data_IF_498525434546
#
_entry.id   IF_498525434546
#
_cell.length_a   1.000
_cell.length_b   1.000
_cell.length_c   1.000
_cell.angle_alpha   90.00
_cell.angle_beta   90.00
_cell.angle_gamma   90.00
#
_symmetry.space_group_name_H-M   'P 1'
#
loop_
_entity.id
_entity.type
_entity.pdbx_description
1 polymer ?
#
# COMPACT_ATOMS: atom_id res chain seq x y z
N UNK A 1 3.29 75.70 3.33
CA UNK A 1 3.40 74.58 3.38
C UNK A 1 3.96 73.83 3.29
N UNK A 2 4.42 72.92 4.01
CA UNK A 2 5.17 71.74 3.60
C UNK A 2 4.18 70.17 3.37
N UNK A 3 4.34 69.82 2.49
CA UNK A 3 3.32 68.30 2.97
C UNK A 3 4.66 67.12 3.59
N UNK A 4 4.07 66.57 4.58
CA UNK A 4 4.13 65.84 5.46
C UNK A 4 4.21 64.82 4.30
N UNK A 5 5.19 63.35 4.75
CA UNK A 5 5.51 62.15 4.13
C UNK A 5 4.24 61.60 4.61
N UNK A 6 3.65 60.83 3.97
CA UNK A 6 2.45 59.39 4.61
C UNK A 6 3.69 58.37 4.89
N UNK A 7 3.15 58.07 5.80
CA UNK A 7 3.71 56.85 6.64
C UNK A 7 3.29 55.79 5.82
N UNK A 8 3.80 54.62 5.45
CA UNK A 8 3.04 53.28 4.86
C UNK A 8 3.66 52.24 5.91
N UNK A 9 2.91 52.63 7.45
CA UNK A 9 3.13 51.75 8.33
C UNK A 9 2.47 50.44 8.10
N UNK A 10 3.21 49.35 7.15
CA UNK A 10 2.44 48.11 7.32
C UNK A 10 2.11 47.75 8.41
N UNK A 11 1.42 46.92 8.81
CA UNK A 11 0.92 46.57 10.06
C UNK A 11 2.06 45.55 10.40
N UNK A 12 3.10 45.57 11.57
CA UNK A 12 3.96 44.75 11.72
C UNK A 12 3.47 43.36 12.41
N UNK A 13 3.91 42.39 11.34
CA UNK A 13 3.46 40.86 11.00
C UNK A 13 3.88 40.15 12.57
N UNK A 14 2.77 39.74 13.00
CA UNK A 14 3.46 38.47 14.09
C UNK A 14 4.64 37.98 13.81
N UNK A 15 5.59 37.93 14.42
CA UNK A 15 6.37 36.52 14.32
C UNK A 15 5.60 35.15 13.77
N UNK A 16 6.77 33.81 12.95
CA UNK A 16 6.13 32.70 13.37
C UNK A 16 5.98 32.63 15.08
N UNK A 17 5.22 31.45 15.36
CA UNK A 17 5.25 30.82 16.75
C UNK A 17 6.10 30.47 17.40
N UNK A 18 7.01 31.04 18.22
CA UNK A 18 8.80 30.92 18.15
C UNK A 18 9.19 29.30 18.79
N UNK A 19 8.10 28.80 19.43
CA UNK A 19 8.42 27.17 19.97
C UNK A 19 8.15 26.75 19.12
N UNK A 20 7.36 26.40 18.02
CA UNK A 20 7.36 25.61 16.58
C UNK A 20 8.69 26.32 15.98
N UNK A 21 8.79 27.27 15.22
CA UNK A 21 10.03 27.67 14.51
C UNK A 21 11.56 26.83 14.91
N UNK A 22 11.56 27.19 16.68
CA UNK A 22 12.47 26.17 17.27
C UNK A 22 12.62 24.49 17.23
N UNK A 23 11.24 23.72 16.97
CA UNK A 23 11.16 22.50 17.31
C UNK A 23 11.68 22.27 15.61
N UNK A 24 11.23 22.79 14.53
CA UNK A 24 11.45 22.76 13.06
C UNK A 24 13.11 23.17 13.11
N UNK A 25 13.60 23.59 13.95
CA UNK A 25 15.34 23.67 13.46
C UNK A 25 16.00 22.64 14.12
N UNK A 26 14.79 22.03 14.47
CA UNK A 26 16.13 20.57 15.32
C UNK A 26 15.71 19.46 14.30
N UNK A 27 14.75 19.70 13.48
CA UNK A 27 14.48 18.66 12.52
C UNK A 27 15.59 19.27 10.98
N UNK A 28 15.69 20.68 10.91
CA UNK A 28 16.14 21.06 9.65
C UNK A 28 14.51 21.27 8.88
N UNK A 29 13.60 22.05 8.90
CA UNK A 29 12.48 22.46 8.53
C UNK A 29 11.82 23.29 8.89
N UNK A 30 12.75 24.72 9.13
CA UNK A 30 12.58 26.49 9.64
C UNK A 30 11.86 26.75 8.05
N UNK A 31 12.53 26.48 6.63
CA UNK A 31 11.86 27.31 5.40
C UNK A 31 10.77 27.22 5.35
N UNK A 32 9.56 26.18 6.51
CA UNK A 32 8.22 26.58 5.97
C UNK A 32 7.57 27.81 6.27
N UNK A 33 8.37 28.55 6.99
CA UNK A 33 7.59 29.97 7.34
C UNK A 33 9.17 31.36 6.61
N UNK A 34 9.65 31.01 5.28
CA UNK A 34 10.18 31.63 4.40
C UNK A 34 9.39 32.89 4.13
N UNK A 35 8.11 32.55 3.85
CA UNK A 35 7.35 33.24 3.44
C UNK A 35 5.50 34.28 4.07
N UNK A 36 6.32 33.71 5.30
CA UNK A 36 5.16 33.91 6.55
C UNK A 36 4.69 35.52 6.82
N UNK A 37 5.52 36.45 6.02
CA UNK A 37 5.51 37.97 6.17
C UNK A 37 4.53 38.25 5.24
N UNK A 38 4.24 37.44 3.95
CA UNK A 38 3.36 37.79 3.11
C UNK A 38 2.14 37.31 3.56
N UNK A 39 2.17 35.90 4.36
CA UNK A 39 0.18 35.53 4.80
C UNK A 39 -0.69 36.61 5.79
N UNK A 40 -1.81 36.07 4.87
CA UNK A 40 -2.94 36.53 5.43
C UNK A 40 -2.88 36.05 7.05
N UNK A 41 -3.51 36.61 8.24
CA UNK A 41 -3.69 35.78 9.50
C UNK A 41 -4.47 34.47 8.93
N UNK A 42 -5.38 34.49 8.33
CA UNK A 42 -5.79 33.30 8.27
C UNK A 42 -5.19 31.99 7.79
N UNK A 43 -4.20 32.26 6.89
CA UNK A 43 -3.38 31.85 6.38
C UNK A 43 -2.35 31.20 7.11
N UNK A 44 -1.77 31.97 7.92
CA UNK A 44 -0.39 32.10 9.17
C UNK A 44 -1.66 30.32 10.18
N UNK A 45 -2.71 30.95 10.72
CA UNK A 45 -3.77 30.14 11.23
C UNK A 45 -3.46 28.42 10.86
N UNK A 46 -3.93 28.71 9.08
CA UNK A 46 -3.46 27.26 8.35
C UNK A 46 -2.21 26.93 8.88
N UNK A 47 -1.19 27.09 8.57
CA UNK A 47 0.17 26.99 8.28
C UNK A 47 0.66 26.29 9.65
N UNK A 48 0.15 26.83 11.07
CA UNK A 48 0.81 26.38 11.95
C UNK A 48 -0.01 25.15 12.81
N UNK A 49 -1.59 25.19 12.04
CA UNK A 49 -1.90 23.44 12.09
C UNK A 49 -1.80 22.45 11.31
N UNK A 50 -1.38 22.66 9.99
CA UNK A 50 -1.21 22.14 8.86
C UNK A 50 0.67 21.56 9.21
N UNK A 51 1.23 22.36 10.08
CA UNK A 51 2.73 21.87 10.50
C UNK A 51 2.27 21.28 12.35
N UNK A 52 1.27 21.42 13.25
CA UNK A 52 1.08 21.06 14.48
C UNK A 52 0.98 19.48 14.13
N UNK A 53 0.10 19.32 13.14
CA UNK A 53 -0.34 17.76 13.08
C UNK A 53 0.73 16.75 12.28
N UNK A 54 1.66 17.73 12.04
CA UNK A 54 3.20 16.34 11.82
C UNK A 54 3.84 15.95 13.06
N UNK A 55 4.11 14.40 12.68
CA UNK A 55 5.33 13.81 13.54
C UNK A 55 6.38 13.98 13.21
N UNK A 56 6.93 14.88 13.57
CA UNK A 56 8.04 15.60 12.82
C UNK A 56 9.17 14.50 12.83
N UNK A 57 9.63 13.84 14.45
CA UNK A 57 10.00 12.98 15.00
C UNK A 57 10.18 11.59 13.85
N UNK A 58 9.10 10.74 13.65
CA UNK A 58 8.41 10.04 12.83
C UNK A 58 9.04 10.21 11.22
N UNK A 59 8.60 11.40 10.88
CA UNK A 59 9.23 12.03 9.55
C UNK A 59 10.56 12.23 9.13
N UNK A 60 11.53 13.18 9.55
CA UNK A 60 12.63 12.71 10.31
C UNK A 60 13.55 11.88 10.36
N UNK A 61 12.88 10.54 10.98
CA UNK A 61 13.27 9.12 11.02
C UNK A 61 13.16 8.81 9.66
N UNK A 62 12.11 8.76 9.16
CA UNK A 62 11.70 8.19 7.48
C UNK A 62 12.94 8.83 6.37
N UNK A 63 12.87 10.17 6.61
CA UNK A 63 13.92 10.93 5.60
C UNK A 63 15.41 10.48 5.96
N UNK A 64 15.99 10.62 7.08
CA UNK A 64 16.89 9.94 7.54
C UNK A 64 17.53 8.56 7.30
N UNK A 65 17.16 7.93 7.12
CA UNK A 65 16.49 6.15 6.91
C UNK A 65 16.30 6.13 5.36
N UNK A 66 15.68 6.70 4.33
CA UNK A 66 15.78 7.04 3.38
C UNK A 66 17.08 7.14 2.76
N UNK A 67 17.64 8.55 3.22
CA UNK A 67 18.94 8.87 2.51
C UNK A 67 20.00 8.19 2.72
N UNK A 68 20.31 7.70 4.15
CA UNK A 68 21.11 6.70 4.76
C UNK A 68 21.06 4.97 3.62
N UNK A 69 20.04 5.13 3.33
CA UNK A 69 20.17 3.82 2.56
C UNK A 69 20.25 3.57 1.52
N UNK A 70 20.86 4.19 0.77
CA UNK A 70 21.62 4.77 -0.42
C UNK A 70 23.16 4.24 -0.84
N UNK A 71 23.51 4.17 0.38
CA UNK A 71 24.98 3.42 0.75
C UNK A 71 25.44 2.66 1.12
N UNK A 72 24.41 1.35 1.68
CA UNK A 72 24.44 0.59 2.47
C UNK A 72 24.60 -0.44 1.34
N UNK A 73 25.21 -1.85 0.91
CA UNK A 73 25.34 -2.49 -0.05
C UNK A 73 23.72 -3.35 0.50
N UNK A 74 23.12 -3.55 -0.52
CA UNK A 74 22.59 -4.67 -0.55
C UNK A 74 22.12 -5.93 -0.15
N UNK A 75 22.11 -6.77 1.14
CA UNK A 75 21.57 -7.95 1.13
C UNK A 75 21.95 -8.98 0.21
N UNK A 76 22.22 -9.71 -0.05
CA UNK A 76 22.64 -10.94 -1.66
C UNK A 76 21.10 -11.13 -1.50
N UNK A 77 20.62 -10.91 -2.76
CA UNK A 77 19.49 -11.99 -2.92
C UNK A 77 19.13 -13.04 -3.15
N UNK A 78 18.32 -14.45 -2.58
CA UNK A 78 18.23 -15.67 -3.14
C UNK A 78 16.49 -15.63 -3.34
N UNK A 79 16.69 -16.31 -4.86
CA UNK A 79 15.14 -17.02 -5.10
C UNK A 79 14.51 -17.27 -4.15
N UNK A 80 13.28 -17.40 -3.85
CA UNK A 80 12.07 -17.93 -3.18
C UNK A 80 12.46 -19.72 -3.05
N UNK A 81 12.55 -20.35 -2.10
CA UNK A 81 12.83 -21.68 -2.41
C UNK A 81 11.52 -22.36 -2.40
N UNK A 82 10.85 -22.68 -3.70
CA UNK A 82 10.36 -23.75 -4.33
C UNK A 82 8.88 -24.95 -3.53
N UNK A 83 9.80 -25.16 -1.88
CA UNK A 83 9.46 -25.90 -1.30
C UNK A 83 8.11 -24.93 -0.27
N UNK A 84 8.22 -23.79 -0.53
CA UNK A 84 7.03 -23.19 0.47
C UNK A 84 6.25 -22.11 -0.60
N UNK A 85 6.16 -22.82 -1.95
CA UNK A 85 5.25 -22.13 -3.17
C UNK A 85 4.75 -23.64 -3.70
N UNK A 86 3.05 -23.22 -3.38
CA UNK A 86 2.15 -23.87 -3.89
C UNK A 86 1.62 -23.56 -5.41
N UNK A 87 2.37 -23.82 -6.43
CA UNK A 87 2.13 -23.75 -7.91
C UNK A 87 0.58 -23.88 -7.89
N UNK A 88 -0.08 -24.20 -9.14
CA UNK A 88 -1.29 -24.42 -9.43
C UNK A 88 -1.08 -25.58 -9.72
N UNK A 89 -0.12 -26.24 -10.84
CA UNK A 89 0.16 -27.37 -11.25
C UNK A 89 0.57 -28.42 -10.37
N UNK A 90 0.91 -28.44 -9.60
CA UNK A 90 0.90 -29.67 -8.19
C UNK A 90 -0.02 -29.80 -7.79
N UNK A 91 -0.48 -29.12 -7.76
CA UNK A 91 -1.97 -29.20 -6.68
C UNK A 91 -3.14 -30.53 -7.23
N UNK A 92 -3.03 -31.16 -6.25
CA UNK A 92 -4.19 -32.58 -6.57
C UNK A 92 -6.01 -31.90 -6.34
N UNK A 93 -7.19 -32.36 -7.09
CA UNK A 93 -7.76 -32.65 -6.78
C UNK A 93 -8.51 -32.16 -5.16
N UNK A 94 -7.79 -33.45 -4.58
CA UNK A 94 -7.89 -33.67 -3.36
C UNK A 94 -7.57 -32.45 -2.50
N UNK A 95 -6.91 -31.78 -2.83
CA UNK A 95 -5.92 -30.21 -2.16
C UNK A 95 -6.81 -29.08 -2.05
N UNK A 96 -7.61 -29.23 -3.49
CA UNK A 96 -8.41 -28.12 -4.19
C UNK A 96 -10.06 -28.07 -3.45
N UNK A 97 -10.37 -29.40 -2.99
CA UNK A 97 -11.43 -29.79 -2.43
C UNK A 97 -11.00 -29.54 -1.24
N UNK A 98 -10.06 -29.75 -0.21
CA UNK A 98 -9.70 -29.51 0.83
C UNK A 98 -9.72 -28.68 1.22
N UNK A 99 -8.88 -27.50 0.72
CA UNK A 99 -8.46 -26.35 1.02
C UNK A 99 -9.84 -25.80 0.45
N UNK A 100 -10.59 -25.77 -0.16
CA UNK A 100 -12.21 -25.40 -0.41
C UNK A 100 -13.16 -25.35 0.56
N UNK A 101 -13.28 -26.47 1.31
CA UNK A 101 -13.96 -27.00 2.34
C UNK A 101 -13.69 -26.39 3.60
N UNK A 102 -12.09 -26.29 3.71
CA UNK A 102 -11.49 -25.44 4.98
C UNK A 102 -11.53 -23.95 5.13
N UNK A 103 -11.61 -23.21 3.64
CA UNK A 103 -11.64 -21.96 3.82
C UNK A 103 -13.46 -21.86 3.73
N UNK A 104 -14.41 -22.48 3.36
CA UNK A 104 -15.75 -21.83 3.42
C UNK A 104 -16.10 -22.41 4.63
N UNK A 105 -15.91 -23.38 5.49
CA UNK A 105 -15.78 -23.30 6.85
C UNK A 105 -15.64 -22.40 7.89
N UNK A 106 -14.23 -22.04 7.58
CA UNK A 106 -13.81 -20.24 7.74
C UNK A 106 -14.35 -19.33 7.21
N UNK A 107 -15.00 -19.08 6.52
CA UNK A 107 -15.82 -18.01 5.99
C UNK A 107 -17.21 -18.25 6.81
N UNK A 108 -17.84 -19.71 6.90
CA UNK A 108 -19.23 -19.96 7.50
C UNK A 108 -19.45 -19.55 9.20
N UNK A 109 -18.43 -20.03 9.45
CA UNK A 109 -17.62 -19.79 11.20
C UNK A 109 -17.41 -18.02 11.44
N UNK A 110 -17.51 -17.22 10.38
CA UNK A 110 -17.68 -15.93 10.74
C UNK A 110 -15.76 -15.49 10.60
N UNK A 111 -15.01 -16.23 10.66
CA UNK A 111 -13.76 -15.80 10.49
C UNK A 111 -12.83 -15.17 10.09
N UNK A 112 -13.48 -14.69 8.60
CA UNK A 112 -12.86 -14.45 7.71
C UNK A 112 -13.09 -12.53 7.57
N UNK A 113 -12.10 -11.54 7.47
CA UNK A 113 -12.46 -10.40 7.01
C UNK A 113 -11.97 -9.66 5.61
N UNK A 114 -12.72 -9.00 4.96
CA UNK A 114 -11.55 -8.37 3.72
C UNK A 114 -11.23 -7.18 4.24
N UNK A 115 -9.71 -7.26 3.63
CA UNK A 115 -9.35 -5.38 4.10
C UNK A 115 -9.38 -5.13 2.40
N UNK A 116 -9.56 -4.13 2.17
CA UNK A 116 -9.05 -3.45 0.57
C UNK A 116 -8.73 -2.45 0.26
N UNK A 117 -7.49 -2.00 -0.28
CA UNK A 117 -6.38 -1.14 -0.87
C UNK A 117 -7.30 0.04 -1.70
N UNK A 118 -7.76 1.13 -1.58
CA UNK A 118 -8.53 1.97 -2.22
C UNK A 118 -7.91 3.41 -1.96
N UNK A 119 -7.06 3.76 -1.22
CA UNK A 119 -6.15 5.26 -1.03
C UNK A 119 -5.82 6.00 -2.69
N UNK A 120 -6.03 5.14 -3.31
CA UNK A 120 -5.11 5.76 -4.90
C UNK A 120 -6.49 6.33 -5.54
N UNK A 121 -6.26 7.67 -6.56
CA UNK A 121 -7.24 8.30 -7.56
C UNK A 121 -7.09 7.10 -8.82
N UNK A 122 -7.69 7.79 -9.65
CA UNK A 122 -8.25 6.91 -11.37
C UNK A 122 -7.47 8.04 -12.20
N UNK A 123 -6.32 8.99 -11.46
CA UNK A 123 -5.74 9.97 -12.19
C UNK A 123 -4.88 9.66 -13.73
N UNK A 124 -4.36 8.11 -13.67
CA UNK A 124 -3.41 7.53 -14.73
C UNK A 124 -4.39 7.10 -15.67
N UNK A 125 -5.89 6.69 -15.43
CA UNK A 125 -7.08 6.18 -16.04
C UNK A 125 -7.68 7.29 -16.30
N UNK A 126 -7.05 8.47 -16.14
CA UNK A 126 -7.79 10.11 -16.84
C UNK A 126 -9.37 10.23 -15.76
N UNK A 127 -9.58 9.65 -15.03
CA UNK A 127 -10.91 9.88 -14.15
C UNK A 127 -10.14 11.03 -13.07
N UNK A 128 -10.69 11.91 -12.24
CA UNK A 128 -10.57 12.42 -10.89
C UNK A 128 -11.14 11.47 -9.96
N UNK A 129 -11.40 10.69 -10.19
CA UNK A 129 -12.78 9.80 -8.73
C UNK A 129 -11.78 8.95 -8.76
N UNK A 130 -12.03 8.08 -7.66
CA UNK A 130 -11.38 7.10 -6.74
C UNK A 130 -11.49 5.72 -7.51
N UNK A 131 -9.95 5.11 -7.73
CA UNK A 131 -9.83 4.07 -8.86
C UNK A 131 -10.77 2.91 -8.81
N UNK A 132 -11.89 3.10 -7.32
CA UNK A 132 -12.60 1.68 -7.02
C UNK A 132 -13.91 2.20 -8.04
N UNK A 133 -14.14 3.24 -8.13
CA UNK A 133 -15.39 3.75 -9.07
C UNK A 133 -15.35 3.44 -10.60
N UNK A 134 -14.34 3.61 -11.21
CA UNK A 134 -13.99 3.42 -12.88
C UNK A 134 -14.90 1.68 -13.09
N UNK A 135 -15.20 2.45 -14.38
CA UNK A 135 -16.05 1.46 -15.25
C UNK A 135 -14.90 0.77 -16.21
N UNK A 136 -14.50 -0.20 -16.36
CA UNK A 136 -13.71 -0.89 -17.35
C UNK A 136 -14.44 -0.82 -18.67
N UNK A 137 -15.47 -0.66 -19.14
CA UNK A 137 -16.43 -1.10 -20.57
C UNK A 137 -16.90 -2.20 -20.62
N UNK A 138 -17.30 -3.10 -19.56
CA UNK A 138 -18.10 -4.48 -19.50
C UNK A 138 -19.17 -4.38 -20.09
N UNK A 139 -20.36 -5.10 -20.79
CA UNK A 139 -21.94 -4.94 -21.08
C UNK A 139 -22.62 -4.81 -19.99
N UNK A 140 -22.38 -4.84 -18.71
CA UNK A 140 -22.98 -4.67 -17.09
C UNK A 140 -23.18 -3.63 -16.49
N UNK A 141 -21.98 -2.54 -17.49
CA UNK A 141 -21.39 -0.86 -16.64
C UNK A 141 -20.90 -0.97 -15.26
N UNK A 142 -20.50 -2.14 -14.60
CA UNK A 142 -20.40 -2.33 -13.37
C UNK A 142 -18.78 -1.66 -13.19
N UNK A 143 -18.28 -0.90 -11.96
CA UNK A 143 -17.48 -0.17 -11.14
C UNK A 143 -16.89 -1.54 -10.23
N UNK A 144 -15.41 -1.52 -10.55
CA UNK A 144 -14.56 -2.26 -9.54
C UNK A 144 -14.82 -2.25 -8.55
N UNK A 145 -15.62 -1.87 -7.71
CA UNK A 145 -16.17 -1.62 -6.32
C UNK A 145 -17.28 -2.42 -6.41
N UNK A 146 -18.11 -2.52 -7.24
CA UNK A 146 -19.39 -3.19 -7.34
C UNK A 146 -19.07 -4.39 -7.88
N UNK A 147 -17.95 -5.18 -8.79
CA UNK A 147 -17.82 -6.69 -8.98
C UNK A 147 -16.51 -7.33 -8.19
N UNK A 148 -16.29 -6.14 -6.91
CA UNK A 148 -16.15 -6.75 -5.90
C UNK A 148 -16.91 -7.16 -4.56
N UNK A 149 -17.66 -6.27 -4.46
CA UNK A 149 -19.07 -6.62 -3.56
C UNK A 149 -19.33 -7.76 -3.94
N UNK A 150 -20.16 -7.97 -5.22
CA UNK A 150 -21.38 -8.93 -5.90
C UNK A 150 -19.79 -10.17 -5.78
N UNK A 151 -18.79 -10.10 -5.74
CA UNK A 151 -17.87 -11.36 -5.20
C UNK A 151 -18.13 -11.74 -3.56
N UNK A 152 -18.10 -10.82 -2.86
CA UNK A 152 -18.27 -10.75 -1.60
C UNK A 152 -19.88 -12.00 -1.01
N UNK A 153 -20.96 -11.14 -1.97
CA UNK A 153 -22.09 -11.56 -1.64
C UNK A 153 -22.51 -13.17 -2.69
N UNK A 154 -21.12 -13.39 -3.65
CA UNK A 154 -21.32 -14.83 -3.80
C UNK A 154 -21.03 -15.63 -2.67
N UNK A 155 -19.59 -15.33 -2.35
CA UNK A 155 -19.22 -16.29 -1.76
C UNK A 155 -19.91 -16.27 0.15
N UNK A 156 -20.49 -15.39 -0.01
CA UNK A 156 -21.26 -15.23 1.83
C UNK A 156 -22.58 -16.18 1.50
N UNK A 157 -23.47 -16.51 -0.03
CA UNK A 157 -24.24 -17.25 -0.51
C UNK A 157 -24.06 -18.60 -0.61
N UNK A 158 -22.57 -18.87 -1.21
CA UNK A 158 -22.08 -20.08 -1.28
C UNK A 158 -21.51 -20.69 0.18
N UNK A 159 -21.44 -19.58 0.91
CA UNK A 159 -20.84 -20.03 2.31
C UNK A 159 -22.34 -20.65 2.93
N UNK A 160 -23.40 -19.93 3.21
CA UNK A 160 -24.48 -20.66 3.54
C UNK A 160 -25.46 -22.07 3.00
N UNK A 161 -25.19 -21.72 1.93
CA UNK A 161 -25.36 -23.17 0.98
C UNK A 161 -24.57 -24.68 1.88
N UNK A 162 -23.64 -24.28 1.90
CA UNK A 162 -22.72 -25.36 2.68
C UNK A 162 -23.05 -25.71 3.84
N UNK A 163 -23.65 -24.99 5.05
CA UNK A 163 -24.49 -25.60 6.15
C UNK A 163 -25.47 -26.25 5.91
N UNK A 164 -25.27 -27.73 5.68
CA UNK A 164 -26.69 -28.50 5.62
C UNK A 164 -27.36 -28.52 6.71
N UNK A 165 -27.15 -28.03 7.98
CA UNK A 165 -27.67 -28.54 8.72
C UNK A 165 -27.77 -27.32 10.02
N UNK A 166 -28.65 -27.11 10.12
CA UNK A 166 -29.60 -26.65 11.08
C UNK A 166 -29.47 -24.91 11.52
N UNK A 167 -30.48 -23.83 11.10
CA UNK A 167 -30.96 -22.39 11.46
C UNK A 167 -29.66 -21.57 11.92
N UNK A 168 -28.31 -21.84 11.30
CA UNK A 168 -27.45 -21.02 11.54
C UNK A 168 -27.15 -19.95 10.59
N UNK A 169 -27.26 -18.56 10.49
CA UNK A 169 -26.84 -18.02 9.68
C UNK A 169 -25.64 -17.52 9.85
N UNK A 170 -25.10 -17.27 8.53
CA UNK A 170 -23.29 -17.06 8.22
C UNK A 170 -23.68 -15.74 8.23
N UNK A 171 -22.76 -15.14 9.36
CA UNK A 171 -22.20 -13.83 9.75
C UNK A 171 -21.35 -13.73 8.26
N UNK A 172 -22.08 -12.08 7.83
CA UNK A 172 -21.16 -11.43 6.74
C UNK A 172 -20.06 -11.20 6.82
N UNK A 173 -19.34 -11.29 5.49
CA UNK A 173 -17.47 -11.20 5.58
C UNK A 173 -18.04 -9.55 5.45
N UNK A 174 -16.83 -9.07 6.83
CA UNK A 174 -16.58 -7.63 7.50
C UNK A 174 -15.88 -7.34 6.21
N UNK A 175 -15.99 -6.23 5.30
CA UNK A 175 -14.96 -5.38 4.49
C UNK A 175 -14.64 -4.19 4.84
N UNK A 176 -13.69 -4.52 5.00
CA UNK A 176 -12.68 -2.80 6.00
C UNK A 176 -12.02 -2.19 4.42
N UNK A 177 -12.52 -0.80 4.18
CA UNK A 177 -11.98 0.09 2.95
C UNK A 177 -11.27 1.00 3.21
N UNK A 178 -9.76 0.55 2.87
CA UNK A 178 -8.69 1.97 3.11
C UNK A 178 -8.90 3.05 1.72
N UNK A 179 -9.13 4.46 2.39
CA UNK A 179 -9.29 5.30 1.67
C UNK A 179 -7.78 6.03 1.88
N UNK A 180 -7.81 7.33 1.25
CA UNK A 180 -7.41 8.35 1.17
C UNK A 180 -7.77 9.30 1.48
N UNK A 181 -7.15 10.92 2.29
CA UNK A 181 -8.10 11.97 2.55
C UNK A 181 -8.42 12.44 1.32
N UNK A 182 -7.77 12.15 0.48
CA UNK A 182 -8.28 12.62 -1.26
C UNK A 182 -9.27 11.61 -1.72
N UNK A 183 -9.88 10.28 -1.49
CA UNK A 183 -10.45 9.51 -2.12
C UNK A 183 -11.90 8.92 -0.74
N UNK A 184 -11.25 9.42 0.35
CA UNK A 184 -12.47 9.02 1.28
C UNK A 184 -14.34 9.19 1.43
N UNK A 185 -13.99 10.80 1.58
CA UNK A 185 -15.44 11.15 1.07
C UNK A 185 -16.33 10.75 -0.31
N UNK A 186 -15.78 10.89 -1.49
CA UNK A 186 -16.09 10.35 -2.34
C UNK A 186 -16.54 8.93 -2.64
N UNK A 187 -15.82 8.08 -2.06
CA UNK A 187 -15.80 6.70 -2.30
C UNK A 187 -16.88 6.46 -0.99
N UNK A 188 -17.16 6.94 -0.04
CA UNK A 188 -18.46 7.05 1.36
C UNK A 188 -19.87 7.15 0.02
N UNK A 189 -19.87 8.56 -0.10
CA UNK A 189 -20.88 9.00 -1.34
C UNK A 189 -21.26 7.86 -2.44
N UNK A 190 -20.64 7.45 -3.29
CA UNK A 190 -20.34 6.36 -4.12
C UNK A 190 -21.37 5.40 -3.62
N UNK A 191 -20.54 4.81 -2.37
CA UNK A 191 -21.32 3.47 -1.91
C UNK A 191 -23.01 4.01 -1.14
N UNK A 192 -23.07 4.74 -0.48
CA UNK A 192 -24.67 5.33 -0.44
C UNK A 192 -25.18 5.21 -1.53
N UNK A 193 -24.77 5.98 -2.49
CA UNK A 193 -25.70 6.24 -3.94
C UNK A 193 -26.19 4.94 -4.58
N UNK A 194 -25.32 4.06 -4.25
CA UNK A 194 -25.41 2.72 -4.75
C UNK A 194 -26.04 1.46 -4.11
N UNK A 195 -26.28 2.01 -2.78
CA UNK A 195 -26.45 0.90 -1.52
C UNK A 195 -25.95 -0.28 -1.17
N UNK A 196 -24.60 0.17 -1.16
CA UNK A 196 -23.57 -0.56 -0.60
C UNK A 196 -23.68 -2.23 -1.90
N UNK A 197 -24.21 -1.45 -2.81
CA UNK A 197 -23.94 -2.65 -4.18
C UNK A 197 -24.90 -4.04 -3.81
N UNK A 198 -25.73 -3.91 -2.62
CA UNK A 198 -26.68 -4.96 -1.78
C UNK A 198 -25.69 -5.88 -0.44
N UNK A 199 -24.91 -4.81 0.08
CA UNK A 199 -24.03 -5.67 0.94
C UNK A 199 -25.07 -4.93 2.36
N UNK A 200 -25.28 -5.33 3.00
CA UNK A 200 -25.68 -4.31 3.91
C UNK A 200 -24.70 -3.23 4.64
N UNK A 201 -24.91 -1.95 5.29
CA UNK A 201 -24.02 -1.14 5.39
C UNK A 201 -22.86 -1.21 6.46
N UNK A 202 -23.68 -2.01 7.84
CA UNK A 202 -23.14 -2.21 8.68
C UNK A 202 -21.65 -3.19 8.76
N UNK A 203 -21.74 -3.79 7.63
CA UNK A 203 -20.77 -4.81 7.17
C UNK A 203 -19.55 -4.15 6.12
N UNK A 204 -19.96 -2.83 6.08
CA UNK A 204 -18.75 -1.96 5.40
C UNK A 204 -18.44 -1.05 6.31
N UNK A 205 -16.54 -0.95 6.42
CA UNK A 205 -16.39 -0.36 7.10
C UNK A 205 -15.14 0.71 6.39
N UNK A 206 -14.93 2.30 6.02
CA UNK A 206 -13.98 2.75 5.61
C UNK A 206 -13.40 3.38 6.50
N UNK A 207 -12.00 3.48 6.20
CA UNK A 207 -11.00 4.40 7.11
C UNK A 207 -10.13 4.45 6.24
N UNK A 208 -9.48 6.08 6.65
CA UNK A 208 -8.05 6.55 5.90
C UNK A 208 -6.72 6.33 6.22
N UNK A 209 -6.24 5.92 4.94
CA UNK A 209 -4.45 5.90 5.54
C UNK A 209 -3.84 7.60 5.67
N UNK A 210 -2.64 7.02 6.21
CA UNK A 210 -2.11 8.82 6.48
C UNK A 210 -1.68 9.22 5.34
N UNK A 211 -0.90 10.66 5.49
CA UNK A 211 -0.68 11.51 4.83
C UNK A 211 0.74 11.76 5.01
N UNK A 212 2.04 11.85 4.40
CA UNK A 212 3.65 12.64 4.79
C UNK A 212 3.60 13.59 3.87
N UNK A 213 4.72 14.34 4.43
CA UNK A 213 4.96 15.85 3.31
C UNK A 213 6.06 14.84 2.01
N UNK A 214 5.99 15.44 1.39
CA UNK A 214 6.96 15.26 0.01
C UNK A 214 8.00 16.57 0.45
N UNK A 215 8.98 15.87 0.22
CA UNK A 215 10.80 16.47 0.06
C UNK A 215 11.26 16.80 -0.73
N UNK A 216 12.15 17.53 -0.54
CA UNK A 216 13.27 17.83 -1.52
C UNK A 216 15.05 16.53 -1.55
N UNK A 217 15.68 17.22 -2.63
CA UNK A 217 16.51 16.28 -2.92
C UNK A 217 17.32 16.26 -1.36
N UNK A 218 16.66 17.22 -0.70
CA UNK A 218 17.86 17.93 0.84
C UNK A 218 16.88 17.63 1.79
N UNK A 219 15.99 16.76 1.53
CA UNK A 219 14.88 16.27 2.96
C UNK A 219 14.46 17.83 3.08
N UNK A 220 14.48 19.27 2.73
CA UNK A 220 13.14 19.84 3.55
C UNK A 220 11.94 19.85 2.90
N UNK A 221 11.10 20.12 3.48
CA UNK A 221 9.89 20.03 3.35
C UNK A 221 9.10 20.87 1.88
N UNK A 222 8.35 20.43 1.24
CA UNK A 222 8.15 21.07 -0.01
C UNK A 222 6.46 21.47 0.01
N UNK A 223 6.20 22.90 -0.53
CA UNK A 223 5.32 23.82 0.03
C UNK A 223 4.19 23.47 -1.17
N UNK A 224 2.89 23.28 -1.11
CA UNK A 224 1.47 23.48 -2.25
C UNK A 224 1.51 24.83 -2.28
N UNK A 225 1.47 25.43 -1.42
CA UNK A 225 0.97 26.64 -1.38
C UNK A 225 2.14 27.38 -0.47
N UNK A 226 2.20 28.84 0.06
CA UNK A 226 3.00 29.92 0.84
C UNK A 226 2.66 28.88 2.22
N UNK A 227 1.31 28.44 2.49
CA UNK A 227 0.46 28.10 3.59
C UNK A 227 0.13 26.73 3.95
N UNK A 228 0.72 25.88 3.19
CA UNK A 228 0.78 24.34 3.06
C UNK A 228 1.47 23.87 2.81
N UNK A 229 2.06 22.48 3.59
CA UNK A 229 2.95 21.38 3.10
C UNK A 229 2.04 20.26 2.07
N UNK A 230 2.95 20.22 0.82
CA UNK A 230 2.54 19.38 0.18
C UNK A 230 2.49 17.70 0.62
N UNK A 231 1.47 17.02 0.42
CA UNK A 231 1.11 15.90 1.68
C UNK A 231 0.80 14.59 0.53
N UNK A 232 1.75 13.67 0.13
CA UNK A 232 1.08 12.53 -0.43
C UNK A 232 0.37 11.26 0.65
N UNK A 233 0.01 10.56 0.03
CA UNK A 233 -0.70 9.18 0.75
C UNK A 233 0.60 8.22 1.32
N UNK A 234 0.43 7.86 2.63
CA UNK A 234 1.65 7.19 2.85
C UNK A 234 2.08 5.73 2.74
N UNK A 235 2.11 5.25 1.21
CA UNK A 235 1.83 4.68 0.92
C UNK A 235 0.96 2.80 1.25
N UNK A 236 0.54 1.90 0.12
CA UNK A 236 -0.04 0.66 1.25
C UNK A 236 0.09 -0.15 1.89
N UNK A 237 1.21 0.60 2.74
CA UNK A 237 1.91 0.12 4.17
C UNK A 237 1.70 0.92 5.21
N UNK A 238 0.80 1.98 4.78
CA UNK A 238 0.40 3.13 5.94
C UNK A 238 -0.81 2.32 6.87
N UNK A 239 -1.29 0.94 5.73
CA UNK A 239 -2.31 0.59 6.09
C UNK A 239 -2.55 -0.55 8.07
N UNK A 240 -1.31 -0.75 7.99
CA UNK A 240 -0.63 -1.09 9.55
C UNK A 240 -0.79 0.06 10.33
N UNK A 241 -0.74 1.57 10.17
CA UNK A 241 -0.83 2.95 11.48
C UNK A 241 -2.13 2.96 11.24
N UNK A 242 -3.11 3.22 9.95
CA UNK A 242 -4.60 3.07 10.08
C UNK A 242 -5.38 2.33 10.56
N UNK A 243 -5.22 0.84 10.79
CA UNK A 243 -5.60 -0.12 11.17
C UNK A 243 -5.57 -0.02 13.03
N UNK A 244 -4.57 0.58 13.06
CA UNK A 244 -4.38 0.88 14.85
C UNK A 244 -5.13 2.13 15.20
N UNK A 245 -4.55 2.95 14.78
CA UNK A 245 -5.42 4.65 14.93
C UNK A 245 -6.88 4.84 14.76
N UNK A 246 -7.43 3.74 13.73
CA UNK A 246 -8.65 3.68 14.03
C UNK A 246 -9.46 2.48 14.50
N UNK A 247 -8.15 1.81 15.32
CA UNK A 247 -9.16 0.46 16.26
C UNK A 247 -9.64 -0.71 16.13
N UNK A 248 -9.86 -0.84 14.37
CA UNK A 248 -10.20 -1.92 13.80
C UNK A 248 -9.63 -3.14 14.30
N UNK A 249 -8.36 -3.20 14.72
CA UNK A 249 -7.41 -4.49 15.21
C UNK A 249 -8.56 -4.64 16.26
N UNK A 250 -8.81 -4.30 16.82
CA UNK A 250 -10.18 -4.80 18.30
C UNK A 250 -11.52 -4.88 17.62
N UNK A 251 -11.57 -3.99 16.62
CA UNK A 251 -12.91 -4.41 16.27
C UNK A 251 -12.96 -5.58 15.41
N UNK A 252 -11.85 -6.09 14.69
CA UNK A 252 -11.72 -7.47 13.96
C UNK A 252 -11.83 -8.48 15.21
N UNK A 253 -10.71 -8.01 16.06
CA UNK A 253 -11.16 -9.40 17.31
C UNK A 253 -12.30 -9.59 17.90
N UNK A 254 -13.42 -8.54 18.39
CA UNK A 254 -14.89 -8.43 19.13
C UNK A 254 -15.78 -9.04 17.79
N UNK A 255 -15.16 -8.86 16.78
CA UNK A 255 -16.52 -9.98 15.76
C UNK A 255 -15.58 -11.24 15.42
N UNK A 256 -14.64 -11.40 16.39
CA UNK A 256 -13.76 -12.83 16.16
C UNK A 256 -13.35 -13.13 14.97
N UNK A 257 -12.94 -12.50 14.28
CA UNK A 257 -11.83 -12.63 12.98
C UNK A 257 -10.65 -12.87 13.51
N UNK A 258 -10.13 -13.83 12.31
CA UNK A 258 -8.80 -14.66 12.21
C UNK A 258 -7.97 -14.40 11.27
N UNK A 259 -8.75 -14.30 9.98
CA UNK A 259 -8.18 -14.18 8.97
C UNK A 259 -8.17 -13.01 7.79
N UNK A 260 -7.55 -12.36 7.18
CA UNK A 260 -7.51 -11.17 6.16
C UNK A 260 -7.51 -11.40 5.09
N UNK A 261 -7.90 -11.35 4.44
CA UNK A 261 -8.20 -11.03 2.63
C UNK A 261 -7.68 -9.55 2.51
N UNK A 262 -6.32 -9.01 1.78
CA UNK A 262 -6.13 -7.91 1.75
C UNK A 262 -5.45 -8.02 0.24
N UNK A 263 -6.23 -6.58 -0.51
CA UNK A 263 -5.72 -6.36 -1.75
C UNK A 263 -5.99 -5.37 -2.54
N UNK A 264 -5.23 -5.07 -3.58
CA UNK A 264 -5.31 -3.64 -4.10
C UNK A 264 -6.44 -3.52 -5.36
N UNK A 265 -7.33 -2.35 -5.16
CA UNK A 265 -8.75 -2.12 -5.92
C UNK A 265 -8.55 -2.00 -7.43
N UNK A 266 -7.37 -2.15 -7.93
CA UNK A 266 -7.25 -2.38 -9.37
C UNK A 266 -7.53 -3.37 -10.10
N UNK A 267 -7.34 -4.67 -9.41
CA UNK A 267 -7.08 -6.17 -9.52
C UNK A 267 -8.89 -6.57 -10.23
N UNK A 268 -9.07 -6.19 -11.15
CA UNK A 268 -10.39 -6.35 -11.77
C UNK A 268 -10.66 -7.88 -11.76
N UNK A 269 -9.67 -9.19 -11.72
CA UNK A 269 -10.18 -9.99 -11.48
C UNK A 269 -10.03 -11.27 -10.26
N UNK A 270 -9.61 -10.19 -9.13
CA UNK A 270 -9.28 -10.24 -7.93
C UNK A 270 -10.62 -11.02 -7.30
N UNK A 271 -10.15 -12.50 -6.97
CA UNK A 271 -11.22 -13.60 -6.00
C UNK A 271 -11.01 -12.95 -4.97
N UNK A 272 -11.98 -12.14 -5.04
CA UNK A 272 -12.12 -11.57 -2.99
C UNK A 272 -12.87 -12.81 -2.11
N UNK A 273 -12.22 -12.95 -1.02
CA UNK A 273 -12.61 -14.08 -0.13
C UNK A 273 -12.23 -15.32 -0.32
N UNK A 274 -11.44 -15.67 -1.47
CA UNK A 274 -10.81 -17.06 -2.16
C UNK A 274 -10.97 -17.85 -0.96
N UNK A 275 -12.02 -19.08 -1.34
CA UNK A 275 -11.84 -20.01 0.09
C UNK A 275 -10.78 -20.85 -0.05
N UNK A 276 -9.84 -21.59 -1.51
CA UNK A 276 -9.07 -22.32 -1.68
C UNK A 276 -7.96 -21.58 -1.17
N UNK A 277 -7.98 -20.06 -1.68
CA UNK A 277 -6.67 -19.57 -1.05
C UNK A 277 -6.21 -19.73 0.81
N UNK A 278 -7.75 -19.47 1.66
CA UNK A 278 -7.75 -19.22 3.15
C UNK A 278 -7.77 -20.84 3.32
N UNK A 279 -8.29 -21.78 2.87
CA UNK A 279 -7.77 -23.08 2.93
C UNK A 279 -6.56 -23.70 3.25
N UNK A 280 -5.99 -22.81 2.24
CA UNK A 280 -4.40 -23.42 1.66
C UNK A 280 -3.58 -22.75 3.00
N UNK A 281 -3.84 -21.12 3.00
CA UNK A 281 -3.10 -20.70 4.27
C UNK A 281 -3.49 -20.99 5.46
N UNK A 282 -4.58 -21.71 5.66
CA UNK A 282 -5.05 -22.30 7.15
C UNK A 282 -3.99 -23.66 7.61
N UNK A 283 -4.13 -24.47 6.20
CA UNK A 283 -3.60 -25.68 6.32
C UNK A 283 -2.16 -25.85 6.14
N UNK A 284 -1.64 -24.70 5.64
CA UNK A 284 0.19 -24.02 6.27
C UNK A 284 0.28 -23.41 7.65
N UNK A 285 -0.86 -23.32 8.33
CA UNK A 285 -0.58 -22.58 9.72
C UNK A 285 0.48 -21.57 9.83
N UNK A 286 0.56 -20.76 8.39
CA UNK A 286 1.37 -19.62 8.09
C UNK A 286 0.59 -18.49 8.81
N UNK A 287 1.24 -17.69 9.14
CA UNK A 287 1.18 -16.19 9.51
C UNK A 287 0.51 -15.27 8.59
N UNK A 288 1.36 -14.99 7.64
CA UNK A 288 0.70 -13.70 6.37
C UNK A 288 1.31 -15.32 5.01
N UNK A 289 0.94 -14.89 4.10
CA UNK A 289 0.85 -15.67 2.58
C UNK A 289 0.62 -14.37 1.38
N UNK A 290 1.14 -14.75 0.26
CA UNK A 290 0.29 -13.62 -0.86
C UNK A 290 0.10 -14.90 -2.06
N UNK A 291 -0.32 -14.12 -2.89
CA UNK A 291 -0.36 -15.13 -4.14
C UNK A 291 0.40 -13.76 -5.13
N UNK A 292 0.23 -14.96 -6.12
CA UNK A 292 1.70 -14.14 -6.87
C UNK A 292 1.43 -15.17 -7.92
N UNK A 293 1.69 -14.10 -9.65
CA UNK A 293 2.20 -14.41 -10.81
C UNK A 293 3.43 -14.90 -11.09
N UNK A 294 3.67 -15.49 -12.17
CA UNK A 294 4.91 -15.71 -12.58
C UNK A 294 5.07 -14.73 -13.69
N UNK A 295 6.12 -14.26 -13.57
CA UNK A 295 6.82 -13.40 -14.18
C UNK A 295 6.88 -13.29 -15.64
N UNK A 296 6.13 -12.94 -16.44
CA UNK A 296 6.08 -13.60 -17.84
C UNK A 296 7.62 -13.28 -18.80
N UNK A 297 8.75 -11.67 -18.84
CA UNK A 297 9.42 -11.56 -19.27
C UNK A 297 10.47 -11.11 -17.97
N UNK A 298 11.89 -11.04 -18.82
CA UNK A 298 12.87 -10.11 -17.80
C UNK A 298 12.54 -9.17 -17.22
N UNK A 299 12.47 -8.25 -18.31
CA UNK A 299 11.85 -6.85 -18.53
C UNK A 299 10.58 -6.59 -18.12
N UNK A 300 9.72 -7.59 -17.40
CA UNK A 300 8.34 -6.68 -17.09
C UNK A 300 8.46 -6.15 -15.40
N UNK A 301 8.08 -4.84 -15.45
CA UNK A 301 8.22 -3.80 -14.73
C UNK A 301 7.36 -3.87 -13.15
N UNK A 302 7.36 -5.20 -12.51
CA UNK A 302 6.84 -5.96 -11.11
C UNK A 302 8.00 -6.50 -10.06
N UNK A 303 7.63 -5.68 -9.09
CA UNK A 303 8.39 -6.40 -7.78
C UNK A 303 8.29 -8.13 -7.76
N UNK A 304 9.21 -8.41 -7.44
CA UNK A 304 9.98 -10.19 -7.09
C UNK A 304 9.83 -10.18 -5.47
N UNK A 305 8.95 -11.29 -5.49
CA UNK A 305 9.77 -11.72 -3.98
C UNK A 305 10.91 -12.74 -4.75
N UNK A 306 11.93 -11.99 -3.36
CA UNK A 306 13.00 -12.51 -3.39
C UNK A 306 13.26 -13.98 -1.58
N UNK A 307 14.26 -14.10 -1.21
CA UNK A 307 15.10 -13.90 -0.25
C UNK A 307 16.16 -13.13 0.43
N UNK A 308 16.16 -12.46 1.53
CA UNK A 308 17.00 -11.52 1.74
C UNK A 308 18.53 -12.13 2.47
N UNK A 309 19.10 -12.57 1.99
CA UNK A 309 20.22 -13.88 2.40
C UNK A 309 20.16 -15.04 2.85
N UNK A 310 21.22 -15.77 2.93
CA UNK A 310 20.83 -17.31 3.16
C UNK A 310 20.18 -17.37 4.56
N UNK A 311 19.15 -18.48 4.61
CA UNK A 311 18.19 -18.53 5.33
C UNK A 311 17.31 -16.92 6.50
N UNK A 312 17.31 -16.32 5.58
CA UNK A 312 17.02 -15.13 6.42
C UNK A 312 15.09 -14.58 5.66
N UNK A 313 14.65 -13.40 5.74
CA UNK A 313 13.35 -13.40 5.50
C UNK A 313 12.87 -13.01 3.90
N UNK A 314 11.78 -13.91 3.74
CA UNK A 314 11.05 -13.06 2.19
C UNK A 314 11.27 -11.84 2.21
N UNK A 315 11.04 -10.94 0.97
CA UNK A 315 10.79 -9.25 0.65
C UNK A 315 10.52 -9.36 -0.52
N UNK A 316 10.12 -8.46 -1.17
CA UNK A 316 9.82 -7.93 -2.64
C UNK A 316 11.28 -7.11 -2.71
N UNK A 317 11.85 -6.94 -3.84
CA UNK A 317 12.55 -6.37 -4.71
C UNK A 317 11.62 -5.52 -5.72
N UNK A 318 11.82 -4.12 -5.75
CA UNK A 318 11.32 -3.96 -7.07
C UNK A 318 12.16 -3.63 -8.12
N UNK A 319 11.27 -3.68 -9.51
CA UNK A 319 11.94 -3.56 -10.60
C UNK A 319 13.20 -3.06 -10.99
N UNK A 320 12.67 -1.60 -10.46
CA UNK A 320 14.21 -0.69 -10.32
C UNK A 320 14.97 -0.97 -8.99
N UNK A 321 15.50 -1.91 -8.33
CA UNK A 321 16.32 -2.74 -7.30
C UNK A 321 16.57 -3.82 -7.97
N UNK A 322 16.20 -4.40 -8.97
CA UNK A 322 16.67 -5.49 -9.28
C UNK A 322 17.76 -5.49 -10.70
N UNK A 323 18.97 -5.80 -10.36
CA UNK A 323 19.55 -6.16 -11.43
C UNK A 323 19.35 -6.79 -12.98
N UNK A 324 19.85 -6.20 -14.00
CA UNK A 324 19.33 -6.70 -15.43
C UNK A 324 19.79 -7.94 -15.81
N UNK A 325 21.13 -8.12 -15.51
CA UNK A 325 21.69 -9.46 -15.25
C UNK A 325 20.95 -10.40 -14.47
N UNK A 326 19.99 -10.47 -13.06
CA UNK A 326 20.24 -11.08 -12.19
C UNK A 326 18.32 -11.55 -13.01
N UNK A 327 17.90 -10.10 -13.30
CA UNK A 327 16.28 -10.32 -13.94
C UNK A 327 16.44 -11.73 -15.36
N UNK A 328 17.34 -11.66 -15.41
CA UNK A 328 17.45 -12.33 -16.93
C UNK A 328 17.80 -14.03 -16.52
N UNK A 329 18.17 -14.73 -15.31
CA UNK A 329 18.78 -15.63 -15.23
C UNK A 329 17.66 -16.91 -14.93
N UNK A 330 18.24 -18.05 -15.77
CA UNK A 330 17.36 -19.18 -15.73
C UNK A 330 17.41 -20.31 -14.87
N UNK A 331 16.79 -20.46 -14.18
CA UNK A 331 16.70 -21.30 -13.49
C UNK A 331 16.95 -23.06 -14.11
N UNK A 332 17.64 -23.46 -14.20
CA UNK A 332 18.21 -24.75 -15.15
C UNK A 332 17.25 -26.08 -14.87
N UNK A 333 17.08 -25.96 -13.51
CA UNK A 333 16.14 -27.21 -12.87
C UNK A 333 14.39 -27.03 -13.79
N UNK A 334 14.39 -25.80 -13.46
CA UNK A 334 12.36 -25.47 -13.71
C UNK A 334 12.36 -25.35 -15.06
N UNK A 335 13.63 -24.31 -15.90
CA UNK A 335 13.36 -23.68 -17.32
C UNK A 335 12.57 -22.12 -16.63
N UNK A 336 12.76 -21.64 -15.72
CA UNK A 336 11.73 -20.61 -15.46
C UNK A 336 12.51 -19.19 -15.10
N UNK A 337 12.08 -18.25 -15.24
CA UNK A 337 13.68 -16.88 -14.65
C UNK A 337 13.60 -17.47 -13.00
N UNK A 338 14.46 -17.13 -12.78
CA UNK A 338 15.15 -17.71 -11.31
C UNK A 338 14.47 -16.86 -10.65
N UNK A 339 14.02 -15.17 -10.45
CA UNK A 339 13.57 -14.57 -9.88
C UNK A 339 12.05 -13.97 -10.68
N UNK A 340 10.83 -15.62 -10.15
CA UNK A 340 9.95 -15.32 -11.35
C UNK A 340 8.48 -15.20 -10.16
N UNK A 341 8.57 -14.64 -8.91
CA UNK A 341 6.78 -14.76 -8.34
C UNK A 341 6.73 -13.41 -7.98
N UNK A 342 6.31 -13.05 -9.05
CA UNK A 342 5.91 -11.40 -9.24
C UNK A 342 4.83 -11.21 -8.01
N UNK A 343 4.59 -9.80 -7.11
CA UNK A 343 3.94 -9.33 -6.29
C UNK A 343 2.74 -8.72 -6.80
N UNK A 344 1.60 -9.42 -6.89
CA UNK A 344 0.15 -8.67 -7.38
C UNK A 344 -0.56 -8.09 -6.49
N UNK A 345 -0.50 -7.96 -5.35
CA UNK A 345 -0.83 -7.01 -3.95
C UNK A 345 -2.26 -8.04 -3.85
N UNK A 346 -1.98 -9.23 -3.36
CA UNK A 346 -2.86 -10.00 -2.91
C UNK A 346 -2.57 -10.85 -2.19
N UNK A 347 -2.76 -10.85 -0.42
CA UNK A 347 -2.43 -11.10 0.57
C UNK A 347 -2.85 -12.02 1.61
N UNK A 348 -2.75 -12.61 2.71
CA UNK A 348 -3.59 -13.02 3.18
C UNK A 348 -3.09 -13.26 4.88
N UNK A 349 -3.34 -12.47 5.86
CA UNK A 349 -2.59 -12.26 6.50
C UNK A 349 -3.52 -13.02 8.25
N UNK A 350 -3.04 -13.22 9.36
CA UNK A 350 -3.92 -13.54 10.52
C UNK A 350 -3.99 -12.13 11.13
N UNK A 351 -4.74 -11.79 12.07
CA UNK A 351 -4.83 -10.71 12.99
C UNK A 351 -3.99 -10.93 13.66
N UNK A 352 -3.37 -11.95 14.02
CA UNK A 352 -2.23 -12.24 15.16
C UNK A 352 -0.75 -11.26 14.81
N UNK A 353 -0.94 -11.49 13.50
CA UNK A 353 0.21 -11.38 12.82
C UNK A 353 0.19 -9.24 12.45
N UNK A 354 -0.81 -8.92 12.11
CA UNK A 354 -1.51 -7.31 11.59
C UNK A 354 -1.28 -6.59 12.57
N UNK A 355 -1.34 -7.64 14.06
CA UNK A 355 -1.08 -6.42 15.40
C UNK A 355 -0.07 -7.01 16.56
N UNK A 356 0.60 -7.37 15.40
CA UNK A 356 2.33 -7.78 15.96
C UNK A 356 3.02 -6.43 14.69
N UNK A 357 2.52 -6.40 13.80
CA UNK A 357 2.89 -5.75 12.95
C UNK A 357 2.67 -4.24 13.19
N UNK A 358 1.45 -3.95 13.66
CA UNK A 358 0.67 -2.58 14.19
C UNK A 358 1.38 -2.11 15.28
N UNK A 359 2.05 -2.96 16.43
CA UNK A 359 2.38 -2.44 17.25
C UNK A 359 4.21 -2.62 17.32
N UNK A 360 4.46 -3.16 15.83
CA UNK A 360 6.40 -3.24 16.00
C UNK A 360 6.64 -1.76 15.33
N UNK A 361 6.02 -0.95 14.98
CA UNK A 361 6.01 -0.09 13.88
C UNK A 361 6.29 1.26 15.10
N UNK A 362 5.67 1.24 16.02
CA UNK A 362 6.71 2.11 17.13
C UNK A 362 7.83 2.14 17.89
N UNK A 363 8.80 0.86 18.04
CA UNK A 363 9.32 0.51 17.79
C UNK A 363 10.08 0.62 17.09
N UNK A 364 11.77 0.64 17.15
CA UNK A 364 13.37 1.32 15.87
C UNK A 364 13.58 0.29 15.39
N UNK A 365 12.94 -0.85 14.80
CA UNK A 365 13.16 -2.27 14.98
C UNK A 365 12.68 -2.51 13.49
N UNK A 366 12.35 -1.50 12.63
CA UNK A 366 11.97 -2.09 11.47
C UNK A 366 12.19 -1.13 10.49
N UNK A 367 12.96 -1.20 9.48
CA UNK A 367 13.59 -0.89 8.30
C UNK A 367 12.25 -0.32 6.74
N UNK A 368 11.78 0.40 7.01
CA UNK A 368 11.00 0.59 6.15
C UNK A 368 11.55 0.68 4.72
N UNK A 369 11.01 0.27 3.68
CA UNK A 369 11.50 0.86 2.61
C UNK A 369 10.74 1.59 2.30
N UNK A 370 11.66 2.62 1.32
CA UNK A 370 10.37 3.63 0.04
C UNK A 370 10.93 4.26 -0.99
N UNK A 371 9.75 4.17 -2.00
CA UNK A 371 9.59 4.06 -3.52
C UNK A 371 9.97 5.57 -4.23
N UNK A 372 10.96 6.31 -4.42
CA UNK A 372 11.25 7.39 -4.60
C UNK A 372 10.96 8.00 -6.09
N UNK A 373 9.35 8.56 -5.44
CA UNK A 373 9.31 9.11 -7.31
C UNK A 373 9.61 10.45 -7.29
N UNK A 374 9.84 10.02 -8.83
CA UNK A 374 10.31 11.61 -8.96
C UNK A 374 9.09 12.45 -9.89
N UNK A 375 8.35 13.55 -9.59
CA UNK A 375 7.51 13.95 -10.15
C UNK A 375 8.10 15.48 -10.80
N UNK A 376 8.08 15.71 -12.05
CA UNK A 376 7.69 17.03 -12.42
C UNK A 376 6.36 18.02 -12.41
N UNK A 377 6.30 18.01 -11.04
CA UNK A 377 5.29 19.56 -11.62
C UNK A 377 4.65 20.18 -12.80
N UNK A 378 3.83 20.45 -13.97
CA UNK A 378 4.08 21.24 -14.55
C UNK A 378 3.38 22.62 -13.79
N UNK A 379 4.36 23.80 -14.51
CA UNK A 379 4.04 25.22 -13.63
C UNK A 379 2.61 25.79 -13.96
N UNK A 380 1.73 24.82 -14.51
CA UNK A 380 0.75 25.77 -14.96
C UNK A 380 -0.64 25.65 -13.80
N UNK A 381 -0.41 26.56 -12.58
CA UNK A 381 -1.09 26.61 -11.68
C UNK A 381 -0.27 27.77 -10.54
N UNK A 382 0.66 27.60 -10.52
CA UNK A 382 1.91 28.57 -9.69
C UNK A 382 1.94 29.94 -10.83
N UNK A 383 2.23 30.14 -11.83
CA UNK A 383 2.61 31.36 -12.06
C UNK A 383 1.48 32.38 -12.73
N UNK A 384 0.11 31.98 -12.22
CA UNK A 384 -0.92 32.96 -12.04
C UNK A 384 -1.51 33.72 -10.93
N UNK A 385 -1.38 33.30 -9.98
CA UNK A 385 -1.32 33.60 -8.62
C UNK A 385 -0.19 35.13 -8.22
N UNK A 386 1.02 34.75 -8.21
CA UNK A 386 2.28 35.57 -7.72
C UNK A 386 2.73 36.72 -8.18
N UNK A 387 2.52 37.06 -9.20
CA UNK A 387 2.83 38.49 -10.24
C UNK A 387 4.44 38.74 -10.61
N UNK A 388 5.06 37.96 -9.71
CA UNK A 388 6.62 38.99 -9.65
C UNK A 388 7.62 37.59 -10.86
N UNK A 389 8.78 38.20 -11.23
CA UNK A 389 9.17 37.56 -12.26
C UNK A 389 10.68 37.10 -11.26
N UNK A 390 10.71 35.99 -11.29
CA UNK A 390 12.15 35.33 -10.47
C UNK A 390 13.13 34.72 -11.37
N UNK A 391 14.11 34.95 -11.12
CA UNK A 391 15.55 34.47 -11.73
C UNK A 391 15.89 33.34 -12.44
N UNK A 392 16.20 33.59 -13.77
CA UNK A 392 16.12 32.82 -15.04
C UNK A 392 17.45 31.23 -14.87
N UNK A 393 18.12 31.23 -13.82
CA UNK A 393 19.28 30.23 -13.93
C UNK A 393 18.80 29.01 -12.64
N UNK A 394 17.70 28.59 -12.65
CA UNK A 394 17.40 27.47 -12.06
C UNK A 394 16.55 26.25 -13.19
N UNK A 395 16.82 25.33 -13.17
CA UNK A 395 17.07 24.52 -14.34
C UNK A 395 15.50 23.82 -14.01
N UNK A 396 14.88 23.10 -15.27
CA UNK A 396 13.52 23.45 -15.33
C UNK A 396 13.38 21.63 -14.83
N UNK A 397 13.49 21.38 -13.93
CA UNK A 397 13.22 19.93 -12.72
C UNK A 397 13.61 19.81 -11.56
N UNK A 398 12.60 20.81 -10.59
CA UNK A 398 13.00 20.69 -9.47
C UNK A 398 12.52 18.89 -9.19
N UNK A 399 12.91 18.04 -8.77
CA UNK A 399 12.96 16.35 -8.13
C UNK A 399 12.74 16.15 -6.44
N UNK A 400 11.21 16.67 -6.87
CA UNK A 400 10.58 16.19 -5.30
C UNK A 400 10.82 14.78 -5.43
N UNK A 401 10.76 14.26 -3.78
CA UNK A 401 10.87 13.17 -3.48
C UNK A 401 9.62 12.77 -2.58
N UNK A 402 9.11 11.25 -3.25
CA UNK A 402 7.70 10.86 -1.96
C UNK A 402 8.45 9.74 -1.70
N UNK A 403 8.08 9.66 -0.43
CA UNK A 403 8.07 8.56 0.64
C UNK A 403 7.23 7.92 0.58
N UNK A 404 6.69 6.30 0.65
CA UNK A 404 5.96 5.40 0.21
C UNK A 404 6.26 4.39 1.51
N UNK A 405 5.27 4.19 2.73
CA UNK A 405 4.98 2.65 3.27
C UNK A 405 4.70 1.77 2.11
N UNK A 406 5.52 0.60 1.79
CA UNK A 406 4.85 -0.54 1.14
C UNK A 406 4.33 -1.88 2.19
N UNK A 407 3.49 -2.94 2.09
CA UNK A 407 2.94 -3.62 2.55
C UNK A 407 3.98 -4.74 2.98
N UNK A 408 4.70 -4.68 2.05
CA UNK A 408 6.09 -6.33 1.72
C UNK A 408 7.07 -6.28 2.70
N UNK A 409 7.34 -5.46 3.17
CA UNK A 409 8.81 -5.17 3.99
C UNK A 409 8.62 -5.67 5.42
N UNK A 410 7.44 -5.69 5.83
CA UNK A 410 7.25 -6.34 7.59
C UNK A 410 7.65 -7.97 7.20
N UNK A 411 7.50 -8.70 6.16
CA UNK A 411 7.85 -9.63 6.65
C UNK A 411 9.22 -10.41 7.23
N UNK A 412 10.11 -9.10 7.17
CA UNK A 412 11.80 -9.06 7.86
C UNK A 412 11.42 -9.21 9.70
N UNK A 413 10.20 -9.66 9.95
CA UNK A 413 10.38 -9.41 11.37
C UNK A 413 9.90 -11.26 11.83
N UNK A 414 9.32 -11.60 10.95
CA UNK A 414 9.24 -13.22 11.66
C UNK A 414 9.79 -13.96 11.81
N UNK A 415 10.69 -13.98 10.72
CA UNK A 415 11.92 -15.04 10.84
C UNK A 415 12.80 -14.77 11.66
N UNK A 416 13.13 -13.30 12.13
CA UNK A 416 13.92 -13.05 13.31
C UNK A 416 13.60 -13.95 14.12
N UNK A 417 12.67 -14.12 14.80
CA UNK A 417 11.92 -14.93 16.21
C UNK A 417 11.81 -16.00 15.48
N UNK A 418 11.92 -16.93 14.46
CA UNK A 418 11.38 -18.58 14.38
C UNK A 418 12.99 -19.41 14.19
N UNK A 419 13.46 -18.51 13.85
CA UNK A 419 15.21 -19.44 13.40
C UNK A 419 15.67 -19.87 14.75
N UNK A 420 14.98 -19.26 16.06
CA UNK A 420 15.74 -20.20 17.37
C UNK A 420 15.51 -22.00 17.24
N UNK A 421 14.15 -21.82 16.70
CA UNK A 421 13.61 -23.47 17.03
C UNK A 421 13.01 -24.18 15.62
N UNK A 422 14.08 -25.39 15.36
CA UNK A 422 13.79 -27.01 14.88
C UNK A 422 15.30 -27.01 14.00
N UNK A 423 15.28 -28.26 13.62
CA UNK A 423 16.57 -29.07 12.63
C UNK A 423 15.81 -30.44 12.23
N UNK A 424 16.10 -30.40 10.74
CA UNK A 424 16.69 -30.93 9.74
C UNK A 424 16.34 -31.02 8.34
N UNK A 425 17.31 -31.77 7.64
CA UNK A 425 17.33 -31.71 6.50
C UNK A 425 17.03 -32.88 5.09
N UNK A 426 15.51 -33.91 5.18
CA UNK A 426 15.39 -34.61 4.52
C UNK A 426 14.01 -33.85 3.17
N UNK A 427 13.57 -35.12 2.24
CA UNK A 427 12.60 -35.39 1.44
C UNK A 427 12.46 -34.07 0.41
N UNK A 428 13.46 -33.96 -0.59
CA UNK A 428 13.33 -33.25 -1.88
C UNK A 428 13.15 -34.39 -2.80
N UNK A 429 13.11 -34.25 -4.03
CA UNK A 429 12.69 -34.92 -5.29
C UNK A 429 11.18 -35.99 -5.32
N UNK A 430 10.81 -35.67 -6.65
CA UNK A 430 10.83 -35.60 -7.64
C UNK A 430 9.42 -35.35 -8.29
N UNK A 431 9.09 -34.69 -9.64
CA UNK A 431 8.86 -33.88 -10.83
C UNK A 431 8.46 -33.87 -11.64
N UNK A 432 7.12 -32.75 -12.04
CA UNK A 432 6.75 -32.06 -13.53
C UNK A 432 5.75 -33.43 -14.33
N UNK A 433 5.16 -33.03 -14.88
CA UNK A 433 4.28 -32.27 -15.91
C UNK A 433 3.15 -31.61 -16.59
N UNK A 434 2.96 -30.31 -17.25
CA UNK A 434 2.51 -30.32 -18.71
C UNK A 434 0.22 -30.74 -18.24
N UNK A 435 -0.19 -30.00 -18.85
CA UNK A 435 0.28 -28.21 -19.12
C UNK A 435 -1.41 -26.95 -19.27
N UNK A 436 -1.69 -26.04 -19.67
CA UNK A 436 -2.75 -24.96 -20.34
C UNK A 436 -3.83 -25.02 -18.91
N UNK A 437 -4.40 -23.74 -18.14
CA UNK A 437 -5.40 -23.17 -18.05
C UNK A 437 -5.46 -22.35 -17.32
N UNK A 438 -6.02 -20.88 -17.53
CA UNK A 438 -6.48 -19.87 -16.45
C UNK A 438 -6.08 -20.13 -15.20
N UNK A 439 -4.40 -19.43 -14.64
CA UNK A 439 -3.72 -19.26 -13.62
C UNK A 439 -3.14 -17.97 -13.71
N UNK A 440 -3.13 -17.32 -12.63
CA UNK A 440 -2.86 -16.49 -12.01
C UNK A 440 -1.80 -15.61 -13.05
N UNK A 441 -1.56 -14.21 -13.63
CA UNK A 441 -2.14 -14.24 -15.42
C UNK A 441 -0.12 -14.21 -16.40
N UNK A 442 -0.24 -14.06 -17.28
CA UNK A 442 0.92 -14.00 -18.39
C UNK A 442 0.69 -12.84 -18.83
N UNK A 443 1.87 -11.89 -19.17
CA UNK A 443 1.24 -11.06 -20.21
C UNK A 443 2.25 -11.19 -21.60
N UNK A 444 1.73 -9.77 -22.17
CA UNK A 444 2.47 -9.66 -23.38
C UNK A 444 1.63 -8.53 -24.46
N UNK A 445 2.05 -7.78 -25.14
CA UNK A 445 2.70 -6.45 -25.14
C UNK A 445 1.84 -5.93 -26.03
N UNK A 446 1.85 -4.08 -25.84
CA UNK A 446 3.10 -3.34 -26.12
C UNK A 446 2.39 -1.61 -26.00
N UNK A 447 3.91 -1.20 -26.09
CA UNK A 447 3.96 0.46 -25.94
C UNK A 447 3.99 1.16 -25.02
N UNK A 448 5.56 2.02 -25.48
CA UNK A 448 5.99 3.22 -24.57
C UNK A 448 5.44 3.91 -23.58
N UNK A 449 6.34 3.65 -22.29
CA UNK A 449 7.02 4.98 -21.65
C UNK A 449 5.76 6.28 -20.75
N UNK A 450 6.26 5.81 -19.38
CA UNK A 450 5.91 6.83 -18.61
C UNK A 450 6.46 5.67 -17.21
N UNK A 451 6.93 7.04 -16.12
CA UNK A 451 7.29 6.23 -15.08
C UNK A 451 6.46 6.53 -14.11
N UNK A 452 5.75 5.34 -13.24
CA UNK A 452 4.98 4.68 -12.30
C UNK A 452 5.58 4.22 -10.99
N UNK A 453 4.66 4.87 -9.77
CA UNK A 453 4.99 4.07 -8.64
C UNK A 453 4.03 3.88 -8.16
N UNK A 454 3.45 2.88 -7.59
CA UNK A 454 2.00 1.69 -7.08
C UNK A 454 1.87 2.01 -5.75
#
# INVERSE_FOLDING_TARGET
MMREPVSDSNPTSSPPPQALLERLKDYGQEDVFALWDELSSEERDILVKDIENLDLSRIDRIIRCSFNSQGVPAAAIEPVPESIVSTVEERTMEDRERWWKMGMKAVSEGKLAVLLLSGGQGTRLGSSDPKGCFNIGLPSGKSLFQLQAERILCVQRLASQSINEGSKTVPPIHWYIMTSPFTDEVTRKYFESHKYFGLEADQVTFFQQGTIPCVSKEGRFVMETPYRVAKSPDGNGGVYSALKFSRLLEDMATRGIKYIDCYGVDNALVRVADPTFLGYFIDKGVSTAAKVVRKAYPQEKVGVFVRRGKGGPLSVVEYSELDPSLSSVINQQTGRLRFCWSNVCLHMFTLDFLNQVANGLEKDSIKLYNVSAAITLQRKKFHQLMGIPWDTNLSSSSLMHFHMHLLQPFLRYYVKKNLHQSKTPMDQILTLQTVLDCFFFVSMPDGLLQLEVS
#
